data_IF_195705127529
#
_entry.id   IF_195705127529
#
_cell.length_a   1.000
_cell.length_b   1.000
_cell.length_c   1.000
_cell.angle_alpha   90.00
_cell.angle_beta   90.00
_cell.angle_gamma   90.00
#
_symmetry.space_group_name_H-M   'P 1'
#
loop_
_entity.id
_entity.type
_entity.pdbx_description
1 polymer ?
#
# COMPACT_ATOMS: atom_id res chain seq x y z
N UNK A 1 -7.58 -18.66 19.06
CA UNK A 1 -7.40 -19.07 17.61
C UNK A 1 -6.24 -19.27 17.69
N UNK A 2 -5.82 -21.34 16.95
CA UNK A 2 -4.27 -21.51 16.89
C UNK A 2 -4.07 -20.39 16.07
N UNK A 3 -2.17 -20.88 16.12
CA UNK A 3 -1.52 -19.80 15.74
C UNK A 3 -1.44 -19.68 14.38
N UNK A 4 -1.50 -21.39 13.95
CA UNK A 4 -1.13 -21.07 12.34
C UNK A 4 -2.53 -20.88 11.75
N UNK A 5 -3.84 -20.60 12.54
CA UNK A 5 -4.96 -19.83 11.46
C UNK A 5 -4.52 -18.10 12.00
N UNK A 6 -3.90 -17.83 12.95
CA UNK A 6 -3.70 -16.23 13.04
C UNK A 6 -2.53 -16.11 12.40
N UNK A 7 -1.50 -16.56 11.76
CA UNK A 7 -0.94 -15.96 10.89
C UNK A 7 -1.51 -16.19 9.23
N UNK A 8 -2.22 -17.23 9.48
CA UNK A 8 -2.93 -17.26 7.82
C UNK A 8 -3.59 -16.20 7.74
N UNK A 9 -4.66 -15.32 8.66
CA UNK A 9 -5.29 -14.74 8.89
C UNK A 9 -4.02 -13.10 8.83
N UNK A 10 -3.75 -13.16 9.30
CA UNK A 10 -2.44 -11.99 9.01
C UNK A 10 -1.42 -12.24 8.03
N UNK A 11 -1.34 -13.13 6.99
CA UNK A 11 -1.06 -12.66 5.60
C UNK A 11 -1.87 -12.19 4.88
N UNK A 12 -3.57 -13.25 4.64
CA UNK A 12 -4.63 -12.41 3.94
C UNK A 12 -4.84 -11.40 4.51
N UNK A 13 -5.23 -11.00 5.62
CA UNK A 13 -5.16 -9.24 5.58
C UNK A 13 -4.37 -8.59 5.06
N UNK A 14 -3.04 -8.92 5.34
CA UNK A 14 -1.79 -7.50 5.14
C UNK A 14 -1.98 -7.46 2.93
N UNK A 15 -2.11 -9.15 2.47
CA UNK A 15 -2.26 -9.08 1.11
C UNK A 15 -3.86 -7.85 0.92
N UNK A 16 -4.30 -8.56 1.42
CA UNK A 16 -6.10 -7.49 1.32
C UNK A 16 -5.58 -5.71 1.61
N UNK A 17 -5.01 -4.96 2.60
CA UNK A 17 -4.12 -4.10 3.07
C UNK A 17 -3.27 -3.48 1.42
N UNK A 18 -2.52 -4.09 0.87
CA UNK A 18 -1.14 -4.26 0.19
C UNK A 18 -1.76 -3.58 -0.85
N UNK A 19 -3.30 -4.89 -1.45
CA UNK A 19 -3.86 -4.93 -2.80
C UNK A 19 -4.53 -3.21 -2.77
N UNK A 20 -5.71 -2.49 -1.60
CA UNK A 20 -5.91 -1.67 -1.64
C UNK A 20 -5.16 -0.73 -1.36
N UNK A 21 -4.30 -0.54 -0.63
CA UNK A 21 -3.70 0.79 -1.08
C UNK A 21 -2.51 0.82 -1.79
N UNK A 22 -2.06 -0.10 -2.69
CA UNK A 22 -1.37 0.03 -4.24
C UNK A 22 -2.27 0.54 -5.00
N UNK A 23 -3.94 0.36 -5.22
CA UNK A 23 -4.64 0.84 -6.02
C UNK A 23 -4.88 2.28 -5.90
N UNK A 24 -4.57 2.84 -4.53
CA UNK A 24 -4.96 3.92 -4.36
C UNK A 24 -4.25 4.71 -4.77
N UNK A 25 -3.01 4.46 -4.49
CA UNK A 25 -1.84 5.10 -4.31
C UNK A 25 -0.70 5.34 -5.22
N UNK A 26 -1.05 4.18 -6.12
CA UNK A 26 -0.37 3.99 -7.83
C UNK A 26 -0.86 4.00 -8.84
N UNK A 27 -2.38 3.21 -8.74
CA UNK A 27 -2.88 2.89 -10.59
C UNK A 27 -3.49 4.20 -10.85
N UNK A 28 -3.20 4.09 -12.09
CA UNK A 28 -3.66 5.67 -12.91
C UNK A 28 -5.12 5.72 -12.67
N UNK A 29 -5.83 5.02 -12.12
CA UNK A 29 -7.75 5.81 -12.12
C UNK A 29 -7.96 6.50 -11.20
N UNK A 30 -6.85 6.38 -9.60
CA UNK A 30 -6.80 7.33 -8.85
C UNK A 30 -5.83 8.57 -9.20
N UNK A 31 -4.88 8.59 -10.45
CA UNK A 31 -3.98 9.79 -10.67
C UNK A 31 -5.06 11.09 -10.25
N UNK A 32 -5.95 11.55 -10.92
CA UNK A 32 -6.42 12.99 -10.70
C UNK A 32 -7.04 13.47 -9.41
N UNK A 33 -7.14 12.21 -8.53
CA UNK A 33 -7.16 12.32 -7.15
C UNK A 33 -6.33 12.35 -6.16
N UNK A 34 -4.76 12.43 -6.58
CA UNK A 34 -3.98 12.10 -6.02
C UNK A 34 -3.02 13.53 -6.28
N UNK A 35 -3.23 14.29 -7.92
CA UNK A 35 -3.01 15.07 -8.08
C UNK A 35 -3.63 16.47 -7.31
N UNK A 36 -4.64 16.52 -7.16
CA UNK A 36 -5.53 17.34 -6.62
C UNK A 36 -4.95 17.48 -4.98
N UNK A 37 -5.05 15.79 -4.36
CA UNK A 37 -4.18 16.10 -3.18
C UNK A 37 -2.99 16.94 -2.52
N UNK A 38 -2.06 16.75 -4.23
CA UNK A 38 -0.89 16.98 -4.18
C UNK A 38 -0.67 18.53 -3.96
N UNK A 39 -1.28 18.95 -4.81
CA UNK A 39 -1.50 20.63 -5.06
C UNK A 39 -2.16 20.71 -3.51
N UNK A 40 -3.19 20.44 -3.84
CA UNK A 40 -3.72 21.24 -1.65
C UNK A 40 -2.67 20.77 -1.03
N UNK A 41 -1.89 19.58 -1.28
CA UNK A 41 -0.71 19.59 -0.18
C UNK A 41 0.53 20.68 0.13
N UNK A 42 0.81 21.13 -1.51
CA UNK A 42 1.18 22.64 -1.81
C UNK A 42 0.97 23.53 -1.39
N UNK A 43 -0.08 24.25 -1.71
CA UNK A 43 -0.94 25.10 -1.12
C UNK A 43 -1.48 25.68 0.11
N UNK A 44 -1.45 24.42 0.67
CA UNK A 44 -2.54 24.52 2.26
C UNK A 44 -1.21 24.86 3.68
N UNK A 45 -1.82 26.17 4.30
CA UNK A 45 -1.32 27.08 5.21
C UNK A 45 -0.94 26.32 6.24
N UNK A 46 -2.02 25.54 6.83
CA UNK A 46 -1.73 24.87 8.05
C UNK A 46 -1.18 23.24 7.78
N UNK A 47 -0.38 22.76 8.98
CA UNK A 47 0.05 21.62 8.88
C UNK A 47 -0.40 20.08 9.06
N UNK A 48 -2.05 20.52 9.64
CA UNK A 48 -3.20 19.05 9.67
C UNK A 48 -3.63 18.59 8.17
N UNK A 49 -3.95 19.81 7.33
CA UNK A 49 -4.56 19.58 5.69
C UNK A 49 -3.23 19.22 5.18
N UNK A 50 -2.33 19.45 5.33
CA UNK A 50 -0.73 19.04 5.05
C UNK A 50 -1.06 17.65 4.96
N UNK A 51 -0.85 17.11 6.39
CA UNK A 51 -0.58 15.49 6.60
C UNK A 51 -1.47 14.95 6.24
N UNK A 52 -3.07 15.06 6.42
CA UNK A 52 -4.45 14.60 6.19
C UNK A 52 -4.25 14.12 4.24
N UNK A 53 -3.91 15.30 3.25
CA UNK A 53 -3.69 15.17 1.70
C UNK A 53 -2.12 14.39 1.80
N UNK A 54 -1.49 14.51 2.40
CA UNK A 54 0.02 13.28 2.73
C UNK A 54 -0.05 12.04 2.40
N UNK A 55 -1.75 12.22 3.34
CA UNK A 55 -2.05 10.08 3.70
C UNK A 55 -2.39 9.52 2.57
N UNK A 56 -2.91 10.24 1.63
CA UNK A 56 -3.19 9.89 0.04
C UNK A 56 -2.36 9.50 -0.75
N UNK A 57 -1.02 10.44 -1.20
CA UNK A 57 -0.24 9.91 -1.98
C UNK A 57 0.97 9.62 -1.24
N UNK A 58 1.08 9.16 0.01
CA UNK A 58 1.82 7.92 1.01
C UNK A 58 1.41 6.38 0.98
N UNK A 59 1.65 5.53 0.46
CA UNK A 59 1.92 3.80 0.15
C UNK A 59 1.45 3.59 1.70
N UNK A 60 2.64 3.84 2.73
CA UNK A 60 3.15 3.50 3.44
C UNK A 60 1.91 3.61 4.85
N UNK A 61 1.46 5.27 4.43
CA UNK A 61 0.54 5.74 5.73
C UNK A 61 -0.94 5.52 5.28
N UNK A 62 -1.26 5.29 4.16
CA UNK A 62 -2.35 4.91 3.76
C UNK A 62 -2.89 3.38 3.83
N UNK A 63 -1.88 2.73 4.03
CA UNK A 63 -1.73 1.19 4.40
C UNK A 63 -2.32 1.22 5.75
N UNK A 64 -1.49 2.05 6.92
CA UNK A 64 -2.13 1.99 8.27
C UNK A 64 -3.61 2.48 8.33
N UNK A 65 -4.42 3.46 7.30
CA UNK A 65 -5.48 4.15 7.71
C UNK A 65 -6.96 2.28 7.20
N UNK A 66 -5.89 2.00 6.01
CA UNK A 66 -6.95 0.93 6.06
C UNK A 66 -6.85 -0.62 6.71
N UNK A 67 -5.53 -0.56 7.54
CA UNK A 67 -5.27 -1.98 8.37
C UNK A 67 -6.35 -0.86 9.34
N UNK A 68 -6.31 0.07 9.97
CA UNK A 68 -7.21 0.76 11.23
C UNK A 68 -8.84 0.14 10.57
N UNK A 69 -9.10 0.48 9.63
CA UNK A 69 -10.42 0.10 8.92
C UNK A 69 -10.67 -1.76 8.80
N UNK A 70 -9.69 -1.77 8.35
CA UNK A 70 -9.99 -3.68 8.65
C UNK A 70 -10.15 -4.57 9.81
N UNK A 71 -8.98 -3.81 10.59
CA UNK A 71 -9.47 -4.35 11.92
C UNK A 71 -10.74 -4.07 12.74
N UNK A 72 -11.37 -2.88 12.47
CA UNK A 72 -12.50 -2.22 13.21
C UNK A 72 -13.58 -3.82 12.53
N UNK A 73 -13.19 -4.15 10.94
CA UNK A 73 -14.41 -4.57 10.47
C UNK A 73 -14.07 -6.33 10.71
N UNK A 74 -13.23 -6.35 10.90
CA UNK A 74 -12.68 -8.46 11.27
C UNK A 74 -12.52 -8.55 12.57
N UNK A 75 -12.26 -7.46 13.31
CA UNK A 75 -12.40 -7.71 15.35
C UNK A 75 -10.75 -8.77 15.10
N UNK A 76 -9.91 -8.42 14.01
CA UNK A 76 -8.82 -9.73 13.98
C UNK A 76 -8.00 -9.05 15.30
N UNK A 77 -7.16 -9.85 16.02
CA UNK A 77 -6.72 -9.99 17.31
C UNK A 77 -4.88 -10.99 16.70
N UNK A 78 -4.22 -10.05 17.04
CA UNK A 78 -3.05 -10.80 16.83
C UNK A 78 -1.96 -11.34 18.40
N UNK A 79 -1.84 -12.53 18.30
CA UNK A 79 -0.73 -13.25 19.78
C UNK A 79 -1.86 -12.95 21.01
N UNK A 80 -2.53 -11.86 21.26
CA UNK A 80 -2.97 -11.69 22.27
C UNK A 80 -4.75 -11.57 22.44
N UNK A 81 -5.54 -12.34 22.85
CA UNK A 81 -7.01 -12.37 22.58
C UNK A 81 -7.72 -10.76 23.79
N UNK A 82 -7.07 -9.92 24.19
CA UNK A 82 -7.55 -8.48 24.64
C UNK A 82 -6.65 -7.08 23.52
N UNK A 83 -7.20 -6.22 23.84
CA UNK A 83 -6.75 -4.87 23.33
C UNK A 83 -5.57 -5.06 22.69
N UNK A 84 -4.64 -5.12 23.25
CA UNK A 84 -3.22 -5.46 23.01
C UNK A 84 -2.76 -6.16 21.75
N UNK A 85 -3.66 -7.24 21.53
CA UNK A 85 -3.70 -8.10 20.25
C UNK A 85 -4.35 -7.10 19.01
N UNK A 86 -5.09 -5.92 19.08
CA UNK A 86 -5.13 -5.01 17.78
C UNK A 86 -3.95 -4.31 17.77
N UNK A 87 -3.43 -3.94 18.47
CA UNK A 87 -2.08 -2.96 18.17
C UNK A 87 -1.21 -3.50 17.95
N UNK A 88 -0.19 -4.74 17.96
CA UNK A 88 -0.20 -6.09 17.45
C UNK A 88 -0.11 -6.01 15.98
N UNK A 89 -1.29 -6.04 15.51
CA UNK A 89 -1.77 -6.29 14.39
C UNK A 89 -2.02 -5.10 13.60
N UNK A 90 -1.94 -3.70 13.88
CA UNK A 90 -2.34 -2.73 13.39
C UNK A 90 -0.74 -2.25 12.92
N UNK A 91 0.37 -2.40 13.61
CA UNK A 91 1.83 -2.63 13.19
C UNK A 91 2.23 -3.25 12.29
N UNK A 92 1.94 -5.38 12.54
CA UNK A 92 1.94 -5.99 12.11
C UNK A 92 1.54 -5.96 10.28
N UNK A 93 0.27 -5.62 10.37
CA UNK A 93 -0.57 -6.10 8.43
C UNK A 93 0.28 -4.87 8.32
N UNK A 94 0.26 -3.07 8.32
CA UNK A 94 1.00 -2.31 7.01
C UNK A 94 2.42 -2.97 7.19
N UNK A 95 3.62 -3.28 8.04
CA UNK A 95 4.31 -3.45 7.52
C UNK A 95 4.76 -4.81 6.65
N UNK A 96 4.30 -5.74 6.79
CA UNK A 96 3.91 -6.94 5.65
C UNK A 96 3.59 -6.08 4.38
N UNK A 97 2.33 -5.43 4.32
CA UNK A 97 1.76 -5.03 3.26
C UNK A 97 2.92 -3.95 2.43
N UNK A 98 3.82 -3.28 3.11
CA UNK A 98 4.53 -2.51 2.67
C UNK A 98 5.48 -3.37 1.81
N UNK A 99 5.91 -4.23 2.75
CA UNK A 99 7.14 -5.08 2.21
C UNK A 99 6.70 -5.95 0.70
N UNK A 100 5.03 -6.15 0.64
CA UNK A 100 4.55 -6.69 -0.87
C UNK A 100 4.63 -5.38 -1.91
N UNK A 101 4.30 -4.74 -1.26
CA UNK A 101 3.97 -3.10 -2.31
C UNK A 101 5.52 -3.27 -2.65
N UNK A 102 6.67 -2.90 -2.14
CA UNK A 102 7.98 -3.14 -2.64
C UNK A 102 8.36 -3.81 -3.45
N UNK A 103 8.60 -4.90 -3.31
CA UNK A 103 8.49 -6.16 -3.90
C UNK A 103 8.33 -6.21 -5.85
N UNK A 104 6.57 -5.85 -5.46
CA UNK A 104 5.59 -5.74 -6.83
C UNK A 104 5.84 -4.38 -7.36
N UNK A 105 6.55 -3.35 -6.71
CA UNK A 105 6.79 -2.21 -7.62
C UNK A 105 8.66 -2.14 -7.83
N UNK A 106 8.88 -2.81 -7.81
CA UNK A 106 10.61 -3.47 -8.34
C UNK A 106 10.31 -4.27 -9.59
N UNK A 107 9.57 -5.40 -9.30
CA UNK A 107 9.53 -6.31 -10.52
C UNK A 107 8.91 -5.20 -11.36
N UNK A 108 7.68 -4.68 -11.57
CA UNK A 108 7.22 -3.69 -12.53
C UNK A 108 8.13 -2.64 -13.30
N UNK A 109 9.17 -2.27 -12.40
CA UNK A 109 10.13 -1.29 -12.96
C UNK A 109 11.07 -1.99 -13.44
N UNK A 110 11.50 -3.43 -13.13
CA UNK A 110 12.31 -4.17 -14.22
C UNK A 110 11.47 -4.94 -15.32
N UNK A 111 10.07 -5.32 -15.28
CA UNK A 111 9.46 -5.43 -16.53
C UNK A 111 9.56 -4.45 -17.75
N UNK A 112 8.87 -2.94 -17.20
CA UNK A 112 9.02 -1.88 -18.00
C UNK A 112 10.34 -2.08 -18.70
N UNK A 113 12.02 -2.08 -17.96
CA UNK A 113 13.17 -1.83 -18.10
C UNK A 113 13.55 -3.22 -19.72
N UNK A 114 12.85 -4.32 -19.46
CA UNK A 114 13.07 -5.14 -20.29
C UNK A 114 12.30 -5.00 -21.54
N UNK A 115 10.80 -4.57 -21.32
CA UNK A 115 10.36 -4.18 -22.80
C UNK A 115 10.39 -3.24 -23.36
N UNK A 116 11.10 -1.81 -22.51
CA UNK A 116 12.23 -0.59 -23.66
C UNK A 116 12.97 -1.20 -24.21
N UNK A 117 14.20 -2.24 -23.68
CA UNK A 117 15.21 -2.96 -24.45
C UNK A 117 15.31 -3.50 -25.46
N UNK A 118 13.84 -4.59 -25.16
CA UNK A 118 12.93 -5.27 -26.74
C UNK A 118 12.89 -4.16 -27.82
N UNK A 119 11.91 -3.29 -27.86
CA UNK A 119 11.64 -2.41 -28.44
C UNK A 119 12.67 -1.73 -29.18
N UNK A 120 14.06 -1.50 -28.11
CA UNK A 120 15.55 -0.57 -29.06
C UNK A 120 15.63 -1.90 -29.87
N UNK A 121 15.98 -2.59 -29.33
CA UNK A 121 16.26 -3.90 -30.41
C UNK A 121 15.42 -4.20 -31.62
N UNK A 122 14.21 -4.00 -31.77
CA UNK A 122 13.13 -4.04 -32.93
C UNK A 122 13.26 -2.90 -33.79
N UNK A 123 13.17 -1.79 -33.28
CA UNK A 123 14.08 -0.12 -33.86
C UNK A 123 15.11 -0.64 -34.84
N UNK A 124 16.43 -0.95 -34.22
CA UNK A 124 17.64 -1.37 -34.61
C UNK A 124 18.05 -2.32 -35.77
N UNK A 125 16.76 -3.45 -36.10
CA UNK A 125 16.57 -4.40 -36.84
C UNK A 125 15.57 -4.03 -37.98
N UNK A 126 15.05 -2.84 -37.97
CA UNK A 126 13.97 -2.99 -38.88
C UNK A 126 14.75 -1.67 -40.03
N UNK A 127 15.09 -1.76 -41.34
CA UNK A 127 16.55 -1.66 -42.04
C UNK A 127 15.78 -0.42 -42.87
#
# INVERSE_FOLDING_TARGET
MAIGTQIFWLVILSMVVACIAWTVTQEEIFGEWREYCQDKHEDCGSILERKFYYVFTCEYCFSHWTTLLILIFTGFQLLIDDWRGYVLAFFAIPWIANQMMSIYRRLRVDIKHEDLLAKEVEKKLEP
#
